data_IF_924513405987
#
_entry.id   IF_924513405987
#
_cell.length_a   1.000
_cell.length_b   1.000
_cell.length_c   1.000
_cell.angle_alpha   90.00
_cell.angle_beta   90.00
_cell.angle_gamma   90.00
#
_symmetry.space_group_name_H-M   'P 1'
#
loop_
_entity.id
_entity.type
_entity.pdbx_description
1 polymer ?
#
# COMPACT_ATOMS: atom_id res chain seq x y z
N UNK A 1 -5.14 0.24 -8.04
CA UNK A 1 -4.18 0.25 -9.23
C UNK A 1 -3.37 1.18 -9.35
N UNK A 2 -2.44 0.68 -9.90
CA UNK A 2 -1.24 1.93 -10.20
C UNK A 2 -0.20 1.46 -11.74
N UNK A 3 -0.39 1.88 -12.77
CA UNK A 3 0.32 1.59 -13.90
C UNK A 3 1.60 2.37 -14.47
N UNK A 4 1.89 2.86 -13.13
CA UNK A 4 3.47 3.87 -13.48
C UNK A 4 2.87 5.30 -14.01
N UNK A 5 1.91 5.56 -14.59
CA UNK A 5 1.55 6.84 -15.23
C UNK A 5 -0.39 7.45 -14.15
N UNK A 6 -0.96 6.42 -14.07
CA UNK A 6 -2.37 6.71 -13.31
C UNK A 6 -2.22 5.95 -12.36
N UNK A 7 -3.08 6.27 -11.24
CA UNK A 7 -3.98 5.61 -9.78
C UNK A 7 -4.86 5.51 -10.24
N UNK A 8 -5.80 4.43 -10.19
CA UNK A 8 -6.85 4.26 -10.03
C UNK A 8 -7.20 3.58 -8.80
N UNK A 9 -8.43 3.95 -7.81
CA UNK A 9 -9.44 2.82 -7.15
C UNK A 9 -10.80 2.95 -7.47
N UNK A 10 -10.90 1.72 -7.20
CA UNK A 10 -12.58 1.78 -7.47
C UNK A 10 -13.28 0.30 -6.47
N UNK A 11 -14.63 1.34 -6.44
CA UNK A 11 -15.21 0.68 -4.74
C UNK A 11 -16.61 -0.41 -5.77
N UNK A 12 -16.37 -1.36 -6.17
CA UNK A 12 -17.24 -2.66 -6.21
C UNK A 12 -18.83 -2.02 -5.75
N UNK A 13 -18.82 -1.55 -4.30
CA UNK A 13 -20.17 -1.92 -3.78
C UNK A 13 -21.54 -1.13 -4.32
N UNK A 14 -20.85 0.43 -4.94
CA UNK A 14 -20.84 1.23 -5.37
C UNK A 14 -21.04 1.81 -6.51
N UNK A 15 -19.94 0.93 -7.55
CA UNK A 15 -19.50 1.40 -8.34
C UNK A 15 -19.06 2.82 -9.00
N UNK A 16 -18.23 3.10 -8.20
CA UNK A 16 -17.25 4.34 -8.04
C UNK A 16 -15.90 4.17 -8.27
N UNK A 17 -15.44 4.81 -9.19
CA UNK A 17 -13.87 5.20 -9.56
C UNK A 17 -13.25 6.24 -9.26
N UNK A 18 -12.34 6.29 -8.82
CA UNK A 18 -11.43 7.99 -8.99
C UNK A 18 -10.11 7.53 -9.34
N UNK A 19 -9.86 8.02 -10.59
CA UNK A 19 -8.42 8.26 -11.45
C UNK A 19 -7.51 9.57 -11.55
N UNK A 20 -6.38 9.38 -11.20
CA UNK A 20 -5.55 10.76 -11.31
C UNK A 20 -4.33 10.24 -11.70
N UNK A 21 -3.37 11.30 -12.38
CA UNK A 21 -2.37 10.86 -13.32
C UNK A 21 -1.81 11.11 -11.88
N UNK A 22 -0.44 10.13 -11.68
CA UNK A 22 0.63 9.74 -10.91
C UNK A 22 2.22 9.78 -11.41
N UNK A 23 2.92 10.27 -10.27
CA UNK A 23 4.39 9.85 -10.18
C UNK A 23 4.60 8.77 -11.10
N UNK A 24 5.68 8.47 -11.84
CA UNK A 24 6.24 7.42 -12.66
C UNK A 24 6.96 6.34 -11.54
N UNK A 25 7.17 6.61 -10.63
CA UNK A 25 7.80 5.60 -9.66
C UNK A 25 6.90 5.43 -8.20
N UNK A 26 6.89 4.12 -8.35
CA UNK A 26 5.99 3.31 -6.56
C UNK A 26 6.50 4.50 -5.26
N UNK A 27 7.49 4.92 -5.33
CA UNK A 27 7.98 5.47 -4.24
C UNK A 27 7.38 7.20 -3.98
N UNK A 28 7.46 7.42 -4.76
CA UNK A 28 7.09 8.79 -5.68
C UNK A 28 4.80 8.90 -5.61
N UNK A 29 4.63 7.70 -6.01
CA UNK A 29 2.95 7.37 -5.56
C UNK A 29 2.31 7.34 -4.78
N UNK A 30 3.04 6.22 -3.88
CA UNK A 30 2.82 6.00 -2.33
C UNK A 30 2.58 7.48 -1.30
N UNK A 31 4.14 8.48 -1.78
CA UNK A 31 3.94 9.62 -1.08
C UNK A 31 2.94 10.88 -1.76
N UNK A 32 2.44 11.00 -3.23
CA UNK A 32 1.83 11.73 -3.43
C UNK A 32 0.23 11.17 -3.17
N UNK A 33 0.20 9.62 -3.17
CA UNK A 33 -1.10 9.22 -2.48
C UNK A 33 -1.92 9.60 -0.69
N UNK A 34 -0.41 9.96 0.22
CA UNK A 34 -0.45 9.88 1.41
C UNK A 34 -0.82 11.86 2.05
N UNK A 35 0.05 12.80 0.79
CA UNK A 35 0.15 13.63 0.48
C UNK A 35 -1.20 14.78 0.18
N UNK A 36 -1.48 13.95 -0.99
CA UNK A 36 -2.76 14.53 -1.67
C UNK A 36 -3.60 14.21 -1.56
N UNK A 37 -4.12 12.34 -1.08
CA UNK A 37 -4.74 11.75 -1.23
C UNK A 37 -5.28 12.06 0.09
N UNK A 38 -4.57 11.74 1.33
CA UNK A 38 -4.49 11.11 2.36
C UNK A 38 -4.81 9.71 2.93
N UNK A 39 -4.38 9.20 1.39
CA UNK A 39 -4.55 7.58 1.37
C UNK A 39 -3.42 7.16 1.95
N UNK A 40 -3.23 6.12 3.13
CA UNK A 40 -2.51 5.73 3.49
C UNK A 40 -2.51 3.88 3.12
N UNK A 41 -1.26 3.68 2.62
CA UNK A 41 -1.10 1.69 1.90
C UNK A 41 -0.59 1.11 3.28
N UNK A 42 -1.08 0.76 4.05
CA UNK A 42 -0.21 -0.19 4.79
C UNK A 42 0.98 -1.34 4.17
N UNK A 43 1.65 -1.43 5.20
CA UNK A 43 2.73 -2.18 4.13
C UNK A 43 3.67 -1.71 2.53
N UNK A 44 2.98 -0.71 2.62
CA UNK A 44 3.67 -0.11 0.97
C UNK A 44 5.27 0.33 0.77
N UNK A 45 5.72 0.28 2.38
CA UNK A 45 7.29 -0.22 2.41
C UNK A 45 7.73 -1.39 2.18
N UNK A 46 7.19 -2.45 2.01
CA UNK A 46 7.45 -3.86 1.19
C UNK A 46 7.53 -3.78 -0.65
N UNK A 47 7.05 -2.85 -1.02
CA UNK A 47 6.79 -2.38 -2.45
C UNK A 47 7.84 -1.01 -2.96
N UNK A 48 8.21 -0.46 -2.00
CA UNK A 48 9.15 0.77 -2.12
C UNK A 48 10.09 -0.12 -1.92
N UNK A 49 11.11 0.67 -3.20
CA UNK A 49 12.12 0.54 -3.59
C UNK A 49 13.30 0.30 -2.68
N UNK A 50 13.61 0.69 -1.66
CA UNK A 50 14.16 0.24 -0.34
C UNK A 50 13.60 -0.07 1.16
N UNK A 51 12.80 -1.63 0.74
CA UNK A 51 12.09 -1.85 1.54
C UNK A 51 12.79 -2.30 2.76
N UNK A 52 14.20 -2.10 3.43
CA UNK A 52 14.80 -2.53 4.38
C UNK A 52 15.34 -0.68 5.09
N UNK A 53 14.88 0.37 4.63
CA UNK A 53 14.94 1.78 4.95
C UNK A 53 14.33 1.40 6.59
N UNK A 54 12.65 0.60 6.63
CA UNK A 54 12.02 0.53 7.83
C UNK A 54 13.05 -0.36 9.23
N UNK A 55 13.84 -1.01 8.70
CA UNK A 55 14.62 -1.69 9.36
C UNK A 55 16.24 -0.72 10.37
N UNK A 56 16.32 0.05 9.41
CA UNK A 56 17.17 1.41 10.24
C UNK A 56 16.48 2.12 11.95
N UNK A 57 15.31 2.07 11.71
CA UNK A 57 14.64 2.52 12.70
C UNK A 57 14.55 1.60 13.58
N UNK A 58 14.68 0.01 13.79
CA UNK A 58 14.51 -0.49 14.56
C UNK A 58 15.20 -0.21 16.00
N UNK A 59 14.45 -0.22 17.05
CA UNK A 59 15.60 -0.23 18.39
C UNK A 59 15.73 -1.79 19.29
N UNK A 60 14.96 -2.64 18.39
CA UNK A 60 14.99 -4.27 19.15
C UNK A 60 14.49 -5.34 17.40
N UNK A 61 14.96 -6.00 17.78
CA UNK A 61 14.88 -7.75 16.62
C UNK A 61 15.65 -8.24 17.36
N UNK A 62 14.17 -9.96 17.39
CA UNK A 62 15.15 -10.93 18.19
C UNK A 62 13.80 -11.99 17.34
N UNK A 63 14.65 -13.10 16.83
CA UNK A 63 14.07 -14.19 16.58
C UNK A 63 13.29 -15.21 17.44
N UNK A 64 11.98 -15.82 17.19
CA UNK A 64 10.77 -15.43 17.85
C UNK A 64 10.71 -17.70 17.80
N UNK A 65 11.11 -18.19 16.85
CA UNK A 65 11.29 -19.35 16.57
C UNK A 65 10.80 -19.63 14.76
N UNK A 66 10.47 -21.14 14.91
CA UNK A 66 9.72 -21.87 13.68
C UNK A 66 8.28 -21.53 13.85
N UNK A 67 7.30 -21.61 13.08
CA UNK A 67 5.74 -21.67 13.01
C UNK A 67 5.23 -22.29 11.28
N UNK A 68 4.44 -22.39 11.37
CA UNK A 68 3.32 -23.23 10.51
C UNK A 68 2.24 -22.92 10.48
N UNK A 69 1.71 -21.67 10.82
CA UNK A 69 0.61 -21.38 11.17
C UNK A 69 -0.18 -20.33 9.85
N UNK A 70 0.77 -20.10 9.30
CA UNK A 70 0.65 -19.35 7.68
C UNK A 70 0.34 -20.69 6.49
N UNK A 71 -0.81 -20.81 6.07
CA UNK A 71 -0.96 -21.67 5.13
C UNK A 71 -0.08 -23.50 4.68
N UNK A 72 -0.02 -23.41 6.32
CA UNK A 72 0.80 -24.68 6.60
C UNK A 72 2.49 -24.65 6.20
N UNK A 73 3.10 -23.15 5.37
CA UNK A 73 4.02 -22.68 4.99
C UNK A 73 4.69 -23.18 6.24
N UNK A 74 6.02 -23.88 6.37
CA UNK A 74 7.10 -23.59 7.40
C UNK A 74 7.92 -22.47 7.26
N UNK A 75 7.69 -21.32 8.57
CA UNK A 75 8.45 -20.12 8.47
C UNK A 75 9.44 -19.91 9.73
N UNK A 76 10.43 -19.02 9.33
CA UNK A 76 10.93 -18.15 10.55
C UNK A 76 10.02 -17.36 10.99
N UNK A 77 10.20 -16.76 12.47
CA UNK A 77 8.86 -15.89 12.80
C UNK A 77 10.27 -14.83 13.42
N UNK A 78 10.49 -13.70 13.34
CA UNK A 78 11.15 -12.72 14.32
C UNK A 78 9.89 -11.45 14.24
N UNK A 79 10.44 -10.95 15.51
CA UNK A 79 9.55 -10.02 16.00
C UNK A 79 10.07 -8.84 16.26
N UNK A 80 10.31 -7.38 15.65
CA UNK A 80 10.64 -6.17 16.02
C UNK A 80 10.07 -4.79 16.52
N UNK A 81 10.81 -4.08 16.69
CA UNK A 81 10.24 -2.60 17.30
C UNK A 81 11.08 -1.62 17.18
N UNK A 82 10.52 0.02 16.85
CA UNK A 82 11.17 0.55 16.72
C UNK A 82 10.37 1.85 16.31
N UNK A 83 10.55 2.90 16.68
CA UNK A 83 9.80 4.31 16.48
C UNK A 83 8.10 4.01 16.13
N UNK A 84 7.75 3.42 17.10
CA UNK A 84 6.13 3.24 17.65
C UNK A 84 5.67 2.02 17.03
N UNK A 85 6.24 1.29 16.57
CA UNK A 85 5.90 -0.42 15.73
C UNK A 85 6.39 -1.15 16.32
N UNK A 86 5.71 -2.11 16.02
CA UNK A 86 5.94 -3.57 17.02
C UNK A 86 5.61 -4.18 15.24
N UNK A 87 6.31 -4.83 15.26
CA UNK A 87 5.60 -5.77 13.97
C UNK A 87 6.46 -7.14 14.24
N UNK A 88 5.83 -8.11 13.93
CA UNK A 88 5.81 -9.61 13.46
C UNK A 88 5.88 -10.02 12.44
N UNK A 89 6.80 -10.50 11.33
CA UNK A 89 7.56 -11.34 10.25
C UNK A 89 7.37 -12.75 9.97
N UNK A 90 6.49 -13.27 9.51
CA UNK A 90 6.90 -14.56 9.08
C UNK A 90 7.64 -14.86 7.59
N UNK A 91 8.82 -15.28 7.94
CA UNK A 91 9.54 -15.46 6.71
C UNK A 91 10.12 -17.11 6.25
N UNK A 92 8.94 -16.94 4.95
CA UNK A 92 9.34 -18.56 4.16
C UNK A 92 11.15 -19.24 4.80
N UNK A 93 10.80 -20.67 5.51
CA UNK A 93 11.85 -20.71 5.84
C UNK A 93 13.26 -21.13 4.78
N UNK A 94 12.66 -21.85 3.84
CA UNK A 94 13.33 -22.05 2.44
C UNK A 94 13.66 -21.09 1.26
N UNK A 95 12.53 -20.61 0.90
CA UNK A 95 12.78 -19.26 0.13
C UNK A 95 13.01 -17.99 0.38
N UNK A 96 12.89 -17.61 2.04
CA UNK A 96 13.38 -16.18 2.48
C UNK A 96 12.32 -15.20 2.01
N UNK A 97 11.07 -15.43 1.49
CA UNK A 97 9.88 -14.73 1.13
C UNK A 97 9.01 -14.40 2.41
N UNK A 98 8.64 -13.15 2.19
CA UNK A 98 7.38 -13.11 3.30
C UNK A 98 6.15 -13.45 3.06
N UNK A 99 5.55 -14.20 4.38
CA UNK A 99 4.28 -15.08 4.56
C UNK A 99 3.31 -14.15 5.06
N UNK A 100 3.70 -13.56 6.00
CA UNK A 100 2.93 -12.60 6.98
C UNK A 100 3.59 -11.60 7.39
N UNK A 101 2.85 -10.32 7.81
CA UNK A 101 3.44 -9.72 8.79
C UNK A 101 2.22 -9.09 9.47
N UNK A 102 2.71 -8.56 10.70
CA UNK A 102 1.45 -8.34 11.71
C UNK A 102 2.31 -6.74 12.39
N UNK A 103 1.49 -6.05 12.18
CA UNK A 103 2.24 -4.35 12.96
C UNK A 103 1.52 -3.97 13.84
N UNK A 104 1.30 -3.24 15.06
CA UNK A 104 0.54 -2.49 15.90
C UNK A 104 1.42 -1.30 16.22
N UNK A 105 0.50 -0.15 15.86
CA UNK A 105 1.05 1.15 16.29
C UNK A 105 0.79 1.79 17.79
N UNK A 106 2.21 1.58 18.30
CA UNK A 106 1.94 1.74 19.91
C UNK A 106 1.61 3.39 19.72
N UNK A 107 2.49 4.09 18.92
CA UNK A 107 1.89 5.84 19.01
C UNK A 107 0.63 6.28 19.00
N UNK A 108 -0.19 5.45 18.01
CA UNK A 108 -1.67 5.71 18.15
C UNK A 108 -2.78 5.69 19.10
N UNK A 109 -3.36 6.19 19.84
CA UNK A 109 -4.43 6.10 20.72
C UNK A 109 -5.56 5.10 20.71
N UNK A 110 -5.14 4.45 19.70
CA UNK A 110 -6.30 3.06 19.31
C UNK A 110 -5.38 1.83 19.80
N UNK A 111 -4.15 2.12 19.50
CA UNK A 111 -3.17 1.06 19.02
C UNK A 111 -3.59 0.41 17.85
N UNK A 112 -4.04 1.18 16.90
CA UNK A 112 -4.40 0.36 15.33
C UNK A 112 -3.21 -1.04 15.08
N UNK A 113 -4.11 -1.65 14.38
CA UNK A 113 -3.23 -3.07 13.82
C UNK A 113 -3.56 -3.25 12.74
N UNK A 114 -2.29 -3.64 12.03
CA UNK A 114 -2.69 -4.36 10.55
C UNK A 114 -2.18 -5.52 10.43
N UNK A 115 -2.99 -6.67 9.72
CA UNK A 115 -2.13 -7.89 9.45
C UNK A 115 -2.24 -8.11 7.65
N UNK A 116 -1.24 -8.28 6.96
CA UNK A 116 -0.93 -9.01 5.58
C UNK A 116 -0.69 -9.94 5.55
N UNK A 117 -0.95 -11.13 4.77
CA UNK A 117 -0.69 -12.26 4.29
C UNK A 117 -0.42 -12.52 3.08
N UNK A 118 0.55 -13.06 2.21
CA UNK A 118 1.36 -12.95 1.27
C UNK A 118 1.34 -13.96 0.76
N UNK A 119 0.50 -14.62 -0.23
CA UNK A 119 0.20 -16.08 -0.87
C UNK A 119 0.62 -15.88 -2.23
N UNK A 120 1.01 -17.63 -2.83
CA UNK A 120 0.86 -17.36 -4.42
C UNK A 120 1.93 -17.00 -5.32
N UNK A 121 3.23 -16.68 -4.30
CA UNK A 121 4.47 -16.06 -4.84
C UNK A 121 4.96 -16.80 -6.47
N UNK A 122 5.05 -15.43 -7.24
CA UNK A 122 5.06 -15.92 -8.65
C UNK A 122 7.18 -14.96 -9.01
N UNK A 123 7.95 -14.99 -9.08
CA UNK A 123 9.10 -14.65 -9.20
C UNK A 123 9.44 -14.94 -10.54
N UNK A 124 10.19 -13.45 -11.12
CA UNK A 124 10.21 -13.81 -12.70
C UNK A 124 9.62 -13.94 -13.77
N UNK A 125 7.72 -13.66 -13.17
CA UNK A 125 7.37 -13.85 -14.42
C UNK A 125 6.51 -12.51 -15.29
N UNK A 126 6.70 -12.53 -16.08
CA UNK A 126 6.01 -11.31 -16.95
C UNK A 126 5.04 -10.86 -16.33
N UNK A 127 4.16 -9.80 -15.99
CA UNK A 127 3.21 -9.54 -15.25
C UNK A 127 2.70 -8.67 -16.43
N UNK A 128 1.18 -9.13 -17.04
CA UNK A 128 0.15 -8.55 -17.90
C UNK A 128 0.33 -7.09 -17.60
N UNK A 129 0.33 -6.17 -17.87
CA UNK A 129 0.39 -4.18 -18.26
C UNK A 129 -1.02 -4.35 -17.79
N UNK A 130 -2.38 -4.84 -18.26
CA UNK A 130 -3.64 -5.08 -17.97
C UNK A 130 -4.06 -5.26 -16.56
N UNK A 131 -2.88 -6.25 -15.30
CA UNK A 131 -3.32 -6.50 -14.43
C UNK A 131 -3.41 -5.16 -13.21
N UNK A 132 -2.48 -4.03 -13.74
CA UNK A 132 -2.23 -2.43 -13.16
C UNK A 132 -3.31 -1.77 -13.50
N UNK A 133 -4.26 -2.00 -14.19
CA UNK A 133 -5.26 -1.27 -14.35
C UNK A 133 -6.93 -1.83 -14.21
N UNK A 134 -7.75 -0.85 -13.33
CA UNK A 134 -8.76 -1.62 -13.15
C UNK A 134 -9.88 -0.68 -14.49
N UNK A 135 -10.50 -2.46 -14.70
CA UNK A 135 -11.36 -3.02 -16.09
C UNK A 135 -12.25 -1.57 -16.14
N UNK A 136 -12.86 -1.48 -15.12
CA UNK A 136 -14.20 -0.25 -14.93
C UNK A 136 -13.70 1.16 -15.16
N UNK A 137 -12.56 1.26 -15.65
CA UNK A 137 -12.27 3.27 -15.73
C UNK A 137 -13.32 3.49 -17.03
N UNK A 138 -13.72 3.18 -18.06
CA UNK A 138 -15.00 3.00 -18.90
C UNK A 138 -16.24 3.26 -18.50
N UNK A 139 -16.40 2.67 -17.39
CA UNK A 139 -17.97 2.09 -17.21
C UNK A 139 -18.29 2.01 -15.88
N UNK A 140 -17.59 2.44 -15.07
CA UNK A 140 -17.68 2.83 -12.92
C UNK A 140 -18.12 4.69 -13.54
N UNK A 141 -18.95 4.97 -12.45
CA UNK A 141 -19.33 5.89 -11.97
C UNK A 141 -18.07 7.03 -11.53
N UNK A 142 -17.37 8.13 -12.29
CA UNK A 142 -16.32 8.74 -11.81
C UNK A 142 -16.61 9.34 -10.93
N UNK A 143 -15.81 9.78 -9.70
CA UNK A 143 -15.39 10.66 -8.42
C UNK A 143 -13.84 10.70 -8.29
N UNK A 144 -13.71 12.27 -8.03
CA UNK A 144 -12.33 12.92 -7.79
C UNK A 144 -11.71 12.15 -6.57
N UNK A 145 -10.55 11.86 -6.15
CA UNK A 145 -9.16 11.72 -5.05
C UNK A 145 -9.75 13.45 -4.50
N UNK A 146 -10.10 12.87 -3.03
CA UNK A 146 -10.55 13.99 -2.22
C UNK A 146 -9.91 13.53 -1.08
N UNK A 147 -9.10 14.30 -0.27
CA UNK A 147 -8.37 14.08 0.83
C UNK A 147 -9.79 14.33 1.93
N UNK A 148 -9.56 12.97 3.00
CA UNK A 148 -10.74 13.32 4.16
C UNK A 148 -11.59 14.98 4.87
N UNK A 149 -12.71 14.89 4.47
CA UNK A 149 -13.51 16.42 5.05
C UNK A 149 -13.04 17.12 4.24
N UNK A 150 -12.47 17.64 2.66
CA UNK A 150 -12.63 17.92 1.95
C UNK A 150 -13.67 18.50 1.12
N UNK A 151 -14.47 19.41 1.29
CA UNK A 151 -15.85 20.37 0.72
C UNK A 151 -15.74 19.94 -0.71
N UNK A 152 -16.77 19.18 -1.55
CA UNK A 152 -16.68 18.71 -2.81
C UNK A 152 -16.67 20.35 -3.73
N UNK A 153 -15.80 20.61 -4.73
CA UNK A 153 -16.12 21.48 -5.94
C UNK A 153 -17.41 21.78 -6.24
N UNK A 154 -17.81 23.20 -6.18
CA UNK A 154 -19.17 23.07 -7.14
C UNK A 154 -18.96 22.73 -8.23
N UNK A 155 -20.38 21.99 -8.85
CA UNK A 155 -20.54 21.06 -10.10
C UNK A 155 -20.18 21.72 -11.42
N UNK A 156 -19.51 22.70 -11.47
CA UNK A 156 -19.17 22.84 -12.70
C UNK A 156 -18.84 21.77 -14.01
N UNK A 157 -19.21 21.79 -14.99
CA UNK A 157 -18.93 20.67 -16.23
C UNK A 157 -17.82 20.61 -16.65
N UNK A 158 -17.34 19.39 -16.83
CA UNK A 158 -16.38 18.85 -17.43
C UNK A 158 -14.94 20.03 -17.54
N UNK A 159 -14.06 19.70 -16.61
CA UNK A 159 -12.60 19.69 -16.42
C UNK A 159 -11.51 18.60 -16.20
N UNK A 160 -10.75 18.18 -17.95
CA UNK A 160 -9.62 17.23 -17.76
C UNK A 160 -8.53 17.84 -16.22
N UNK A 161 -8.92 16.96 -15.53
CA UNK A 161 -7.99 17.15 -14.37
C UNK A 161 -6.58 17.61 -14.93
N UNK A 162 -6.27 19.03 -14.63
CA UNK A 162 -4.52 19.31 -14.12
C UNK A 162 -4.74 19.42 -12.29
N UNK A 163 -3.46 18.92 -12.54
CA UNK A 163 -2.91 19.13 -11.01
C UNK A 163 -2.63 20.24 -10.26
N UNK A 164 -2.89 21.35 -9.80
CA UNK A 164 -2.37 22.75 -9.33
C UNK A 164 -1.23 22.48 -9.17
N UNK A 165 -0.26 23.53 -9.59
CA UNK A 165 1.09 23.88 -9.97
C UNK A 165 0.91 25.10 -8.24
N UNK A 166 2.57 24.02 -8.00
CA UNK A 166 2.76 24.92 -6.66
C UNK A 166 3.59 25.86 -7.02
N UNK A 167 2.99 26.98 -6.41
CA UNK A 167 4.10 28.40 -6.54
C UNK A 167 4.75 28.75 -5.31
N UNK A 168 5.91 29.05 -5.91
CA UNK A 168 7.15 29.11 -4.70
C UNK A 168 7.28 29.94 -3.51
#
# INVERSE_FOLDING_TARGET
YYDGKTISAYVPSTDLIAVADAPPTIDQMLDAAWHVGAIYFPFGDVIASNPCAVFEKLTSAFYVGQSIVVGGTKTDMVAVAGDGVQAELWIGADDHLPRMVRVVYTNEPAHAHYQTEYMDWRLNTPADATAFRSSNVGTAKRISFSPPGAVPPPRTAASTGQMPEKKP
#
